data_IF_446602805461
#
_entry.id   IF_446602805461
#
_cell.length_a   1.000
_cell.length_b   1.000
_cell.length_c   1.000
_cell.angle_alpha   90.00
_cell.angle_beta   90.00
_cell.angle_gamma   90.00
#
_symmetry.space_group_name_H-M   'P 1'
#
loop_
_entity.id
_entity.type
_entity.pdbx_description
1 polymer ?
#
# COMPACT_ATOMS: atom_id res chain seq x y z
N UNK A 1 -0.30 0.02 17.66
CA UNK A 1 -0.87 1.41 17.54
C UNK A 1 -0.10 2.01 16.39
N UNK A 2 -0.35 1.73 15.04
CA UNK A 2 0.43 2.23 14.47
C UNK A 2 -0.34 3.26 13.21
N UNK A 3 -1.67 3.19 13.48
CA UNK A 3 -2.18 4.90 13.07
C UNK A 3 -1.87 6.04 13.56
N UNK A 4 -1.81 6.02 14.52
CA UNK A 4 -1.67 7.20 15.82
C UNK A 4 -0.74 8.37 14.77
N UNK A 5 0.39 7.89 14.76
CA UNK A 5 1.29 8.37 13.52
C UNK A 5 1.05 8.98 12.57
N UNK A 6 0.18 8.28 12.04
CA UNK A 6 -0.46 9.09 10.60
C UNK A 6 -1.45 9.97 10.98
N UNK A 7 -2.40 10.01 12.02
CA UNK A 7 -3.13 11.11 12.25
C UNK A 7 -2.78 12.79 12.71
N UNK A 8 -1.30 11.89 13.63
CA UNK A 8 -0.58 13.02 14.16
C UNK A 8 -0.31 13.88 13.15
N UNK A 9 0.35 13.17 12.21
CA UNK A 9 1.06 13.67 11.40
C UNK A 9 0.38 14.68 10.51
N UNK A 10 -1.36 14.41 9.89
CA UNK A 10 -2.08 14.45 8.96
C UNK A 10 -2.86 15.87 10.02
N UNK A 11 -2.99 15.58 10.94
CA UNK A 11 -3.34 16.69 11.96
C UNK A 11 -2.52 17.98 12.39
N UNK A 12 -1.19 17.68 12.20
CA UNK A 12 -0.13 19.19 12.19
C UNK A 12 -0.14 20.01 10.71
N UNK A 13 -0.10 18.81 9.99
CA UNK A 13 -0.56 19.43 8.36
C UNK A 13 -1.49 20.31 8.13
N UNK A 14 -2.56 20.00 8.66
CA UNK A 14 -4.05 20.71 8.44
C UNK A 14 -3.97 22.28 9.82
N UNK A 15 -2.72 22.00 10.69
CA UNK A 15 -3.06 23.06 11.54
C UNK A 15 -2.25 24.16 11.03
N UNK A 16 -1.15 23.58 10.32
CA UNK A 16 -0.30 24.66 9.21
C UNK A 16 -0.64 24.95 7.86
N UNK A 17 -2.21 24.38 7.89
CA UNK A 17 -2.66 24.97 6.45
C UNK A 17 -3.66 26.46 7.04
N UNK A 18 -4.04 25.78 8.25
CA UNK A 18 -4.56 27.28 9.24
C UNK A 18 -4.15 27.96 8.91
N UNK A 19 -2.74 28.16 10.04
CA UNK A 19 -2.00 29.08 10.08
C UNK A 19 -1.63 29.91 9.11
N UNK A 20 -1.24 29.07 7.76
CA UNK A 20 -0.24 29.75 6.61
C UNK A 20 -1.74 30.69 6.16
N UNK A 21 -3.04 30.28 5.80
CA UNK A 21 -4.17 30.48 5.36
C UNK A 21 -4.74 32.04 6.03
N UNK A 22 -4.72 31.99 7.56
CA UNK A 22 -4.90 33.47 8.37
C UNK A 22 -3.72 34.38 7.84
N UNK A 23 -2.76 33.65 8.06
CA UNK A 23 -1.54 34.94 7.67
C UNK A 23 -1.30 35.48 6.59
N UNK A 24 -2.03 34.45 5.33
CA UNK A 24 -1.83 35.43 3.52
C UNK A 24 -3.01 35.89 3.63
N UNK A 25 -4.12 36.36 4.70
CA UNK A 25 -5.05 36.84 4.55
C UNK A 25 -5.00 38.17 5.38
N UNK A 26 -3.69 38.35 5.86
CA UNK A 26 -3.07 39.16 7.12
C UNK A 26 -4.30 39.02 8.40
N UNK A 27 -4.58 38.21 8.52
CA UNK A 27 -5.48 38.11 9.94
C UNK A 27 -4.43 37.45 10.73
N UNK A 28 -4.97 37.82 12.09
CA UNK A 28 -4.33 37.35 13.20
C UNK A 28 -3.87 35.50 13.08
N UNK A 29 -2.67 35.21 12.94
CA UNK A 29 -2.26 33.55 12.95
C UNK A 29 -2.59 33.00 14.77
N UNK A 30 -3.19 34.21 15.71
CA UNK A 30 -3.71 33.28 16.80
C UNK A 30 -4.91 32.66 17.08
N UNK A 31 -5.97 33.12 16.10
CA UNK A 31 -6.86 32.36 15.78
C UNK A 31 -7.39 31.34 15.04
N UNK A 32 -6.37 30.56 14.65
CA UNK A 32 -6.35 29.58 13.64
C UNK A 32 -6.68 28.51 14.42
N UNK A 33 -7.01 28.15 15.18
CA UNK A 33 -8.03 27.07 16.03
C UNK A 33 -9.37 27.21 15.39
N UNK A 34 -9.60 28.19 15.00
CA UNK A 34 -11.27 28.66 14.78
C UNK A 34 -11.71 28.08 13.06
N UNK A 35 -10.54 28.23 12.50
CA UNK A 35 -9.89 28.30 10.69
C UNK A 35 -9.76 26.36 10.83
N UNK A 36 -9.05 26.17 11.41
CA UNK A 36 -8.89 24.42 11.77
C UNK A 36 -9.37 23.85 12.23
N UNK A 37 -10.63 23.72 13.39
CA UNK A 37 -11.45 22.99 13.96
C UNK A 37 -12.40 22.27 13.06
N UNK A 38 -13.27 23.06 12.13
CA UNK A 38 -14.25 21.87 11.00
C UNK A 38 -13.14 21.02 10.65
N UNK A 39 -12.09 21.31 9.79
CA UNK A 39 -11.29 20.41 9.32
C UNK A 39 -10.38 19.54 10.17
N UNK A 40 -10.57 19.73 11.29
CA UNK A 40 -9.72 18.82 12.23
C UNK A 40 -10.78 17.67 12.90
N UNK A 41 -12.01 18.45 12.86
CA UNK A 41 -13.11 17.16 13.40
C UNK A 41 -13.68 16.05 12.16
N UNK A 42 -13.49 17.22 10.77
CA UNK A 42 -13.64 15.97 9.50
C UNK A 42 -12.20 15.00 9.17
N UNK A 43 -11.11 15.40 9.70
CA UNK A 43 -10.20 14.59 9.73
C UNK A 43 -10.04 13.54 10.38
N UNK A 44 -10.89 13.75 12.00
CA UNK A 44 -10.83 12.60 12.53
C UNK A 44 -12.03 11.60 12.00
N UNK A 45 -13.07 12.11 11.67
CA UNK A 45 -14.18 11.39 10.70
C UNK A 45 -13.39 10.85 9.91
N UNK A 46 -12.70 11.13 9.24
CA UNK A 46 -12.06 10.70 7.77
C UNK A 46 -11.53 10.00 8.03
N UNK A 47 -10.41 9.50 8.71
CA UNK A 47 -9.56 8.23 9.94
C UNK A 47 -10.19 7.23 10.01
N UNK A 48 -12.00 7.60 10.93
CA UNK A 48 -12.47 6.95 11.48
C UNK A 48 -13.19 5.99 10.18
N UNK A 49 -14.29 6.70 9.38
CA UNK A 49 -14.64 6.04 8.29
C UNK A 49 -13.75 5.54 7.23
N UNK A 50 -12.93 5.61 7.12
CA UNK A 50 -11.65 5.15 6.77
C UNK A 50 -11.05 3.50 7.13
N UNK A 51 -10.92 3.65 8.78
CA UNK A 51 -10.88 2.14 9.52
C UNK A 51 -12.03 1.44 9.62
N UNK A 52 -13.28 2.00 9.13
CA UNK A 52 -14.45 1.05 9.15
C UNK A 52 -14.78 0.10 7.79
N UNK A 53 -14.49 0.78 6.91
CA UNK A 53 -14.29 0.98 5.60
C UNK A 53 -13.96 -0.95 5.50
N UNK A 54 -15.02 -2.20 5.02
CA UNK A 54 -14.99 -3.27 4.88
C UNK A 54 -13.69 -4.22 4.17
N UNK A 55 -13.24 -3.20 3.19
CA UNK A 55 -12.05 -3.01 2.09
C UNK A 55 -10.65 -3.26 3.53
N UNK A 56 -10.45 -2.94 4.39
CA UNK A 56 -9.76 -2.71 5.38
C UNK A 56 -8.24 -2.47 4.90
N UNK A 57 -8.17 -2.02 4.31
CA UNK A 57 -6.28 -1.20 3.74
C UNK A 57 -5.67 -1.48 5.11
N UNK A 58 -5.27 -2.42 4.85
CA UNK A 58 -4.63 -3.18 6.58
C UNK A 58 -3.17 -2.05 7.00
N UNK A 59 -2.87 -1.06 5.87
CA UNK A 59 -1.86 -0.33 6.36
C UNK A 59 -2.49 1.64 6.26
N UNK A 60 -1.92 2.31 6.69
CA UNK A 60 -2.72 3.27 6.78
C UNK A 60 -1.88 4.41 5.72
N UNK A 61 -0.68 3.63 5.16
CA UNK A 61 -0.08 4.35 4.25
C UNK A 61 -0.43 4.16 2.87
N UNK A 62 -0.99 3.26 2.92
CA UNK A 62 -2.35 3.41 1.61
C UNK A 62 -2.64 4.66 0.99
N UNK A 63 -2.68 4.63 -0.25
CA UNK A 63 -3.11 6.03 -0.88
C UNK A 63 -4.58 5.37 -0.94
N UNK A 64 -5.11 4.71 -1.11
CA UNK A 64 -6.70 4.43 -1.03
C UNK A 64 -7.01 4.69 0.35
N UNK A 65 -6.38 4.32 1.71
CA UNK A 65 -7.18 5.22 3.09
C UNK A 65 -6.92 6.41 3.12
N UNK A 66 -5.56 6.89 2.17
CA UNK A 66 -5.59 8.84 2.28
C UNK A 66 -6.19 9.62 1.14
N UNK A 67 -7.16 8.60 0.35
CA UNK A 67 -8.10 9.17 -0.47
C UNK A 67 -9.58 9.82 0.03
N UNK A 68 -9.35 8.33 1.02
CA UNK A 68 -11.31 8.29 1.58
C UNK A 68 -11.34 9.22 2.35
N UNK A 69 -9.53 9.38 3.44
CA UNK A 69 -10.04 10.75 4.57
C UNK A 69 -9.56 11.66 4.28
N UNK A 70 -8.84 11.78 2.47
CA UNK A 70 -9.01 13.21 2.06
C UNK A 70 -10.75 13.55 1.67
N UNK A 71 -11.17 12.97 1.14
CA UNK A 71 -12.90 12.93 0.85
C UNK A 71 -13.87 13.45 1.42
N UNK A 72 -13.41 12.65 2.88
CA UNK A 72 -14.42 13.15 4.19
C UNK A 72 -13.68 14.42 4.67
N UNK A 73 -12.33 14.54 4.33
CA UNK A 73 -11.99 16.06 5.39
C UNK A 73 -12.42 17.20 4.40
N UNK A 74 -12.15 16.87 3.18
CA UNK A 74 -13.02 18.25 2.42
C UNK A 74 -14.34 18.16 2.34
N UNK A 75 -15.32 16.93 2.52
CA UNK A 75 -16.25 17.39 2.15
C UNK A 75 -16.83 17.70 3.38
N UNK A 76 -16.30 17.03 4.97
CA UNK A 76 -17.02 17.04 5.82
C UNK A 76 -15.85 19.07 6.54
N UNK A 77 -15.09 19.11 6.27
CA UNK A 77 -14.60 20.00 6.45
C UNK A 77 -15.33 21.85 6.13
N UNK A 78 -15.53 21.21 4.65
CA UNK A 78 -16.56 22.73 4.10
C UNK A 78 -17.96 23.12 4.76
N UNK A 79 -18.31 21.67 5.02
CA UNK A 79 -19.99 21.46 5.13
C UNK A 79 -19.59 22.12 7.12
N UNK A 80 -19.03 21.33 7.73
CA UNK A 80 -18.90 21.98 8.84
C UNK A 80 -18.85 23.59 9.04
N UNK A 81 -17.58 23.56 8.82
CA UNK A 81 -17.39 25.19 7.88
C UNK A 81 -18.65 26.28 7.77
N UNK A 82 -19.48 25.75 7.03
CA UNK A 82 -20.55 26.58 6.19
C UNK A 82 -21.56 26.51 7.58
N UNK A 83 -21.99 25.34 7.79
CA UNK A 83 -23.09 25.27 9.17
C UNK A 83 -22.57 25.83 10.44
N UNK A 84 -21.71 26.39 10.61
CA UNK A 84 -20.91 27.14 11.78
C UNK A 84 -20.85 28.76 11.68
N UNK A 85 -21.87 28.95 10.33
CA UNK A 85 -21.79 30.43 10.20
C UNK A 85 -21.17 31.13 9.11
N UNK A 86 -19.91 30.61 8.62
CA UNK A 86 -18.72 30.97 8.16
C UNK A 86 -18.97 30.94 6.45
N UNK A 87 -18.35 31.60 5.66
CA UNK A 87 -18.07 31.57 3.89
C UNK A 87 -17.08 30.28 3.62
N UNK A 88 -17.80 29.80 2.60
CA UNK A 88 -16.80 28.82 1.58
C UNK A 88 -17.13 29.88 0.32
N UNK A 89 -16.05 30.44 0.64
CA UNK A 89 -15.53 31.24 -0.80
C UNK A 89 -14.65 30.23 -1.69
N UNK A 90 -15.35 30.78 -3.55
CA UNK A 90 -14.53 29.45 -4.54
C UNK A 90 -13.11 29.16 -4.40
N UNK A 91 -12.51 30.08 -3.93
CA UNK A 91 -10.65 30.24 -4.03
C UNK A 91 -10.61 29.62 -2.50
N UNK A 92 -11.23 29.83 -1.55
CA UNK A 92 -10.77 29.41 -0.58
C UNK A 92 -11.47 27.72 -0.77
N UNK A 93 -12.32 26.67 -1.15
CA UNK A 93 -12.94 25.75 -1.68
C UNK A 93 -11.81 24.86 -2.57
N UNK A 94 -11.12 26.05 -3.43
CA UNK A 94 -10.23 25.18 -4.47
C UNK A 94 -9.30 24.95 -3.70
N UNK A 95 -8.68 26.18 -2.66
CA UNK A 95 -7.34 26.26 -2.19
C UNK A 95 -7.22 24.86 -0.90
N UNK A 96 -8.37 24.65 -0.31
CA UNK A 96 -8.09 24.02 0.52
C UNK A 96 -8.57 22.62 0.39
N UNK A 97 -9.27 22.63 -0.83
CA UNK A 97 -9.40 20.83 -1.36
C UNK A 97 -7.82 20.64 -2.04
N UNK A 98 -6.90 21.49 -2.57
CA UNK A 98 -5.85 21.27 -2.97
C UNK A 98 -4.49 20.81 -2.14
N UNK A 99 -4.51 22.08 -1.22
CA UNK A 99 -3.84 21.76 0.25
C UNK A 99 -4.01 20.38 0.88
N UNK A 100 -5.00 20.47 1.25
CA UNK A 100 -5.60 18.87 2.03
C UNK A 100 -5.23 17.32 1.10
N UNK A 101 -5.05 17.80 -0.23
CA UNK A 101 -5.03 16.53 -1.16
C UNK A 101 -3.32 16.41 -1.24
N UNK A 102 -2.52 17.55 -1.16
CA UNK A 102 -1.01 17.35 -1.70
C UNK A 102 -0.77 16.94 0.23
N UNK A 103 -1.02 17.30 1.18
CA UNK A 103 -0.70 17.20 2.80
C UNK A 103 -1.22 15.50 3.15
N UNK A 104 -2.83 14.82 2.47
CA UNK A 104 -2.81 14.11 2.99
C UNK A 104 -2.30 12.72 1.87
N UNK A 105 -2.30 13.06 0.87
CA UNK A 105 -1.83 12.19 -0.30
C UNK A 105 -0.92 12.52 -0.37
N UNK A 106 -0.11 13.47 -0.45
CA UNK A 106 1.64 13.29 -0.92
C UNK A 106 2.93 12.70 -0.15
N UNK A 107 2.67 12.49 1.29
CA UNK A 107 3.42 11.92 2.04
C UNK A 107 3.29 10.44 2.36
N UNK A 108 2.09 10.09 1.55
CA UNK A 108 1.67 8.43 1.49
C UNK A 108 2.44 8.41 -0.02
N UNK A 109 2.50 8.73 -1.17
CA UNK A 109 2.78 8.75 -2.47
C UNK A 109 4.36 8.95 -1.93
N UNK A 110 4.64 9.95 -1.31
CA UNK A 110 6.50 9.77 -0.84
C UNK A 110 6.67 8.50 -0.43
N UNK A 111 6.19 7.88 0.72
CA UNK A 111 6.26 7.03 1.26
C UNK A 111 6.25 5.70 0.31
N UNK A 112 5.49 5.57 -0.50
CA UNK A 112 5.43 4.45 -1.53
C UNK A 112 6.66 4.57 -2.38
N UNK A 113 7.01 5.85 -3.13
CA UNK A 113 8.19 5.68 -3.67
C UNK A 113 9.64 5.55 -2.81
N UNK A 114 9.75 5.66 -1.81
CA UNK A 114 11.09 5.42 -1.13
C UNK A 114 10.94 4.01 -0.61
N UNK A 115 9.86 3.43 -0.31
CA UNK A 115 9.64 1.97 -0.66
C UNK A 115 10.12 0.97 -1.58
N UNK A 116 9.34 1.68 -2.64
CA UNK A 116 10.18 1.44 -4.20
C UNK A 116 11.27 1.14 -4.56
N UNK A 117 12.43 2.56 -3.78
CA UNK A 117 13.42 2.44 -4.12
C UNK A 117 14.19 1.35 -3.31
N UNK A 118 13.81 1.75 -2.13
CA UNK A 118 14.58 0.58 -1.32
C UNK A 118 15.01 -0.81 -1.51
N UNK A 119 13.62 -1.55 -2.57
CA UNK A 119 14.11 -2.86 -3.09
C UNK A 119 14.62 -3.30 -3.94
N UNK A 120 15.67 -2.12 -4.30
CA UNK A 120 16.11 -1.91 -6.26
C UNK A 120 17.77 -2.28 -5.87
N UNK A 121 18.20 -2.43 -4.65
CA UNK A 121 19.43 -2.35 -4.23
C UNK A 121 20.56 -3.91 -3.83
N UNK A 122 19.40 -4.78 -4.08
CA UNK A 122 20.21 -6.36 -3.64
C UNK A 122 19.67 -7.19 -5.07
N UNK A 123 20.34 -6.37 -5.96
CA UNK A 123 21.18 -7.71 -7.19
C UNK A 123 22.31 -6.68 -7.17
N UNK A 124 23.28 -7.32 -5.99
CA UNK A 124 25.07 -7.96 -6.68
C UNK A 124 25.07 -9.07 -7.64
N UNK A 125 25.74 -8.56 -9.30
CA UNK A 125 26.24 -9.98 -9.31
C UNK A 125 27.11 -11.21 -8.77
N UNK A 126 25.87 -11.77 -8.68
CA UNK A 126 27.03 -12.66 -8.48
C UNK A 126 27.97 -13.36 -9.71
N UNK A 127 28.92 -13.16 -9.46
CA UNK A 127 30.37 -13.22 -9.92
C UNK A 127 30.15 -14.54 -10.76
N UNK A 128 30.08 -14.74 -12.17
CA UNK A 128 29.89 -15.90 -12.72
C UNK A 128 31.68 -16.66 -13.22
N UNK A 129 32.06 -16.88 -11.78
CA UNK A 129 33.67 -17.14 -12.26
C UNK A 129 33.58 -18.58 -11.22
N UNK A 130 32.78 -19.55 -11.79
CA UNK A 130 33.21 -20.72 -11.74
C UNK A 130 33.61 -21.82 -12.89
N UNK A 131 34.29 -21.36 -13.13
CA UNK A 131 35.74 -22.51 -14.27
C UNK A 131 35.60 -23.96 -13.94
N UNK A 132 34.90 -24.65 -15.21
CA UNK A 132 34.73 -25.81 -14.75
C UNK A 132 35.06 -26.10 -16.68
N UNK A 133 36.25 -26.20 -16.51
CA UNK A 133 36.95 -27.00 -17.82
C UNK A 133 36.21 -28.51 -17.72
N UNK A 134 35.59 -28.74 -19.27
CA UNK A 134 35.18 -30.03 -19.81
C UNK A 134 35.93 -30.36 -20.07
N UNK A 135 37.61 -30.61 -19.95
CA UNK A 135 38.37 -32.22 -19.97
C UNK A 135 38.58 -32.79 -19.24
N UNK A 136 37.71 -33.52 -18.89
CA UNK A 136 37.25 -35.16 -18.18
C UNK A 136 36.32 -35.88 -18.61
N UNK A 137 36.83 -37.06 -18.86
CA UNK A 137 35.96 -38.23 -17.96
C UNK A 137 34.85 -38.52 -19.57
N UNK A 138 35.47 -38.79 -20.72
CA UNK A 138 35.18 -39.39 -21.90
C UNK A 138 35.21 -41.34 -21.56
N UNK A 139 34.84 -41.82 -20.14
CA UNK A 139 35.18 -43.25 -19.76
C UNK A 139 33.90 -43.81 -19.38
N UNK A 140 32.36 -43.47 -19.18
CA UNK A 140 31.13 -44.39 -18.90
C UNK A 140 30.53 -44.83 -19.72
N UNK A 141 30.68 -44.44 -20.99
CA UNK A 141 30.00 -45.12 -22.45
C UNK A 141 29.80 -46.36 -22.52
N UNK A 142 29.76 -47.60 -21.63
CA UNK A 142 29.98 -49.27 -22.49
C UNK A 142 29.06 -50.04 -21.83
N UNK A 143 28.68 -49.90 -20.04
CA UNK A 143 28.12 -50.76 -19.06
C UNK A 143 26.52 -50.93 -19.24
N UNK A 144 26.06 -49.74 -19.47
CA UNK A 144 24.33 -49.61 -18.87
C UNK A 144 23.55 -50.62 -20.30
N UNK A 145 24.05 -51.24 -21.23
CA UNK A 145 23.08 -52.28 -22.47
C UNK A 145 22.70 -53.02 -22.20
N UNK A 146 23.64 -54.25 -21.42
CA UNK A 146 23.33 -55.46 -21.34
C UNK A 146 22.73 -55.71 -20.43
N UNK A 147 21.58 -55.21 -19.75
CA UNK A 147 20.72 -55.72 -18.70
C UNK A 147 19.52 -55.56 -18.92
N UNK A 148 18.76 -54.94 -20.41
CA UNK A 148 17.40 -54.77 -19.99
C UNK A 148 16.47 -55.18 -21.12
N UNK A 149 17.43 -56.76 -21.59
CA UNK A 149 16.21 -57.31 -22.51
C UNK A 149 16.07 -58.35 -22.07
N UNK A 150 15.76 -59.33 -20.76
CA UNK A 150 15.50 -60.31 -20.26
C UNK A 150 14.34 -60.10 -19.20
N UNK A 151 13.17 -59.14 -19.22
CA UNK A 151 12.41 -59.07 -18.28
C UNK A 151 10.69 -58.86 -19.38
N UNK A 152 10.85 -60.17 -20.52
CA UNK A 152 9.51 -60.21 -20.88
C UNK A 152 9.44 -61.38 -21.46
N UNK A 153 8.94 -61.99 -20.86
CA UNK A 153 8.03 -63.71 -20.83
C UNK A 153 6.87 -63.64 -19.38
N UNK A 154 5.62 -63.10 -19.73
CA UNK A 154 4.29 -63.80 -18.82
C UNK A 154 4.20 -65.75 -18.72
N UNK A 155 3.54 -65.75 -17.84
CA UNK A 155 2.03 -67.03 -17.91
C UNK A 155 1.38 -66.42 -17.09
N UNK A 156 0.07 -66.25 -18.24
CA UNK A 156 -1.24 -66.19 -17.17
C UNK A 156 -1.42 -67.24 -16.45
N UNK A 157 -2.06 -67.16 -15.60
CA UNK A 157 -2.59 -67.99 -14.50
C UNK A 157 -4.82 -67.80 -14.87
N UNK A 158 -5.41 -68.84 -14.76
CA UNK A 158 -5.82 -69.11 -15.22
C UNK A 158 -7.19 -69.58 -13.76
N UNK A 159 -7.73 -69.12 -13.00
CA UNK A 159 -8.85 -69.45 -12.27
C UNK A 159 -10.01 -68.84 -12.81
N UNK A 160 -11.07 -69.20 -12.89
CA UNK A 160 -12.66 -69.13 -12.94
C UNK A 160 -12.77 -69.84 -11.40
N UNK A 161 -13.04 -68.62 -10.36
CA UNK A 161 -14.66 -69.20 -9.96
C UNK A 161 -15.26 -68.03 -8.24
N UNK A 162 -15.97 -67.02 -8.81
CA UNK A 162 -17.00 -66.74 -7.87
C UNK A 162 -18.59 -66.63 -8.49
N UNK A 163 -19.32 -66.99 -8.18
CA UNK A 163 -20.64 -66.52 -8.80
C UNK A 163 -21.08 -65.68 -7.95
N UNK A 164 -21.71 -64.63 -8.16
CA UNK A 164 -23.31 -63.98 -7.42
C UNK A 164 -23.56 -64.81 -5.86
N UNK A 165 -23.52 -63.44 -5.32
CA UNK A 165 -24.75 -63.23 -4.01
C UNK A 165 -24.58 -61.63 -4.30
#
# INVERSE_FOLDING_TARGET
MRYVPALILDAVLVLVFAVIGRASHEEDPGGFLLTAWPFLVALLLGHLVAALLPARPRRPWSLAWGAVAWAVTVVGGLLLRVVSGDTAQIAFIIVATLVLAVFLLGWRVLAAFLRRRAGRTDVAPTDDTMDVDPASGAETASASRAGRVADAAAPSDPNDDDRAR
#
